data_IF_687859032333
#
_entry.id   IF_687859032333
#
_cell.length_a   1.000
_cell.length_b   1.000
_cell.length_c   1.000
_cell.angle_alpha   90.00
_cell.angle_beta   90.00
_cell.angle_gamma   90.00
#
_symmetry.space_group_name_H-M   'P 1'
#
loop_
_entity.id
_entity.type
_entity.pdbx_description
1 polymer ?
#
# COMPACT_ATOMS: atom_id res chain seq x y z
N UNK A 1 -24.86 83.06 -17.76
CA UNK A 1 -26.48 82.64 -18.22
C UNK A 1 -26.43 81.60 -19.52
N UNK A 2 -27.38 80.59 -19.18
CA UNK A 2 -27.81 79.65 -19.87
C UNK A 2 -27.03 77.92 -19.58
N UNK A 3 -27.33 77.27 -19.04
CA UNK A 3 -28.95 76.33 -19.07
C UNK A 3 -28.52 75.06 -19.11
N UNK A 4 -29.21 73.99 -17.53
CA UNK A 4 -28.84 73.00 -17.55
C UNK A 4 -29.35 71.86 -19.05
N UNK A 5 -29.16 70.56 -18.68
CA UNK A 5 -29.31 69.59 -19.31
C UNK A 5 -28.52 68.40 -18.40
N UNK A 6 -30.34 67.83 -17.71
CA UNK A 6 -30.22 66.59 -17.26
C UNK A 6 -30.37 65.34 -18.69
N UNK A 7 -29.50 64.75 -18.53
CA UNK A 7 -28.99 63.51 -19.14
C UNK A 7 -29.60 62.12 -18.37
N UNK A 8 -30.82 61.82 -18.01
CA UNK A 8 -30.94 60.21 -17.48
C UNK A 8 -30.70 59.01 -18.52
N UNK A 9 -29.87 58.56 -17.83
CA UNK A 9 -28.94 57.13 -18.83
C UNK A 9 -30.33 55.94 -17.77
N UNK A 10 -30.25 54.91 -18.80
CA UNK A 10 -31.05 53.86 -18.32
C UNK A 10 -31.02 53.20 -17.24
N UNK A 11 -31.59 52.70 -16.62
CA UNK A 11 -31.13 51.64 -15.69
C UNK A 11 -30.97 49.80 -16.15
N UNK A 12 -30.06 49.37 -16.11
CA UNK A 12 -29.76 48.05 -16.51
C UNK A 12 -30.20 47.21 -15.39
N UNK A 13 -31.43 46.52 -15.62
CA UNK A 13 -31.92 45.32 -14.69
C UNK A 13 -30.89 44.37 -14.96
N UNK A 14 -30.22 44.18 -13.40
CA UNK A 14 -29.34 42.98 -13.88
C UNK A 14 -30.22 41.46 -13.36
N UNK A 15 -30.49 40.93 -14.30
CA UNK A 15 -31.16 39.62 -13.64
C UNK A 15 -30.15 38.82 -12.93
N UNK A 16 -29.86 38.48 -11.80
CA UNK A 16 -28.91 37.48 -11.00
C UNK A 16 -30.03 36.25 -11.04
N UNK A 17 -29.45 35.12 -12.07
CA UNK A 17 -29.83 33.63 -12.43
C UNK A 17 -29.38 32.81 -11.34
N UNK A 18 -30.17 33.02 -10.07
CA UNK A 18 -29.74 32.09 -9.02
C UNK A 18 -29.61 30.48 -10.06
N UNK A 19 -28.67 29.70 -9.38
CA UNK A 19 -27.98 28.50 -10.02
C UNK A 19 -28.39 27.85 -8.85
N UNK A 20 -29.49 27.14 -8.70
CA UNK A 20 -30.03 26.05 -7.62
C UNK A 20 -29.28 24.82 -7.98
N UNK A 21 -28.13 24.73 -7.22
CA UNK A 21 -27.59 23.71 -7.66
C UNK A 21 -28.62 22.20 -6.24
N UNK A 22 -29.48 21.81 -7.41
CA UNK A 22 -30.09 20.27 -7.00
C UNK A 22 -28.99 19.91 -6.02
N UNK A 23 -28.58 19.84 -5.10
CA UNK A 23 -28.18 18.33 -4.68
C UNK A 23 -29.01 17.09 -4.56
N UNK A 24 -28.68 16.44 -5.16
CA UNK A 24 -29.43 15.29 -4.50
C UNK A 24 -29.17 14.75 -3.29
N UNK A 25 -30.25 15.00 -2.50
CA UNK A 25 -30.31 14.35 -1.38
C UNK A 25 -30.53 13.38 -1.44
N UNK A 26 -29.79 12.10 -0.90
CA UNK A 26 -30.00 10.86 -0.63
C UNK A 26 -31.03 10.47 0.29
N UNK A 27 -32.52 10.63 -0.45
CA UNK A 27 -33.47 9.58 0.92
C UNK A 27 -33.19 9.06 2.02
N UNK A 28 -32.81 9.18 2.88
CA UNK A 28 -32.55 8.24 3.99
C UNK A 28 -33.62 7.02 3.89
N UNK A 29 -33.75 6.02 3.64
CA UNK A 29 -34.43 4.90 3.40
C UNK A 29 -35.64 4.97 4.83
N UNK A 30 -36.67 5.60 5.13
CA UNK A 30 -37.12 5.62 7.08
C UNK A 30 -36.93 4.11 7.46
N UNK A 31 -37.52 3.29 6.78
CA UNK A 31 -37.26 1.63 7.45
C UNK A 31 -36.38 1.25 8.43
N UNK A 32 -36.60 0.68 9.41
CA UNK A 32 -35.45 0.86 10.50
C UNK A 32 -34.40 -0.13 10.00
N UNK A 33 -33.51 0.08 10.59
CA UNK A 33 -32.18 -0.88 9.90
C UNK A 33 -31.08 -1.08 10.94
N UNK A 34 -30.35 -2.35 11.33
CA UNK A 34 -29.25 -2.81 11.82
C UNK A 34 -28.01 -2.67 11.41
N UNK A 35 -26.71 -1.91 11.27
CA UNK A 35 -25.68 -1.64 11.14
C UNK A 35 -24.71 -2.55 11.97
N UNK A 36 -23.60 -3.51 11.39
CA UNK A 36 -23.08 -4.53 11.80
C UNK A 36 -21.49 -4.96 11.19
N UNK A 37 -20.61 -5.09 12.00
CA UNK A 37 -19.44 -5.13 11.03
C UNK A 37 -18.97 -6.34 11.77
N UNK A 38 -18.50 -7.11 10.44
CA UNK A 38 -17.79 -8.62 10.80
C UNK A 38 -16.61 -8.97 10.47
N UNK A 39 -16.11 -9.82 11.19
CA UNK A 39 -14.57 -9.52 10.80
C UNK A 39 -14.42 -11.14 11.10
N UNK A 40 -13.16 -11.98 10.15
CA UNK A 40 -12.74 -13.13 10.23
C UNK A 40 -11.33 -13.19 10.13
N UNK A 41 -10.61 -14.39 10.62
CA UNK A 41 -8.82 -14.53 10.33
C UNK A 41 -8.93 -16.01 10.18
N UNK A 42 -8.01 -16.44 9.32
CA UNK A 42 -7.67 -17.73 8.99
C UNK A 42 -5.83 -17.24 9.11
N UNK A 43 -5.50 -18.39 9.85
CA UNK A 43 -4.09 -18.47 10.16
C UNK A 43 -3.55 -19.82 8.72
N UNK A 44 -2.62 -19.54 8.51
CA UNK A 44 -2.37 -20.27 7.18
C UNK A 44 -0.76 -20.73 7.31
N UNK A 45 0.24 -21.27 7.13
CA UNK A 45 1.03 -21.84 6.76
C UNK A 45 1.76 -21.03 5.34
N UNK A 46 3.03 -20.13 5.51
CA UNK A 46 3.72 -19.72 4.08
C UNK A 46 3.74 -20.99 3.43
N UNK A 47 3.72 -20.91 2.31
CA UNK A 47 4.66 -21.73 1.23
C UNK A 47 5.47 -20.67 0.24
N UNK A 48 5.33 -19.72 0.56
CA UNK A 48 6.84 -18.60 -0.34
C UNK A 48 7.06 -17.31 0.58
N UNK A 49 8.28 -16.74 -0.12
CA UNK A 49 8.69 -15.87 0.40
C UNK A 49 9.10 -14.63 -1.08
N UNK A 50 8.15 -13.63 -0.54
CA UNK A 50 8.81 -12.32 -1.55
C UNK A 50 9.92 -11.46 -0.97
N UNK A 51 11.07 -11.18 -1.71
CA UNK A 51 11.72 -10.35 -1.08
C UNK A 51 12.47 -9.20 -2.14
N UNK A 52 11.98 -7.92 -1.83
CA UNK A 52 12.26 -6.75 -1.68
C UNK A 52 13.30 -6.79 -1.98
N UNK A 53 14.32 -6.41 -3.01
CA UNK A 53 15.92 -6.40 -2.64
C UNK A 53 16.23 -5.05 -3.60
N UNK A 54 17.54 -4.42 -3.84
CA UNK A 54 17.95 -3.20 -4.56
C UNK A 54 19.05 -3.65 -4.71
N UNK A 55 20.10 -2.70 -5.88
CA UNK A 55 21.00 -2.99 -6.60
C UNK A 55 21.50 -1.64 -6.29
N UNK A 56 22.39 -0.88 -5.73
CA UNK A 56 22.64 0.71 -6.14
C UNK A 56 24.38 1.02 -5.95
N UNK A 57 24.46 1.45 -7.09
CA UNK A 57 26.12 2.08 -7.77
C UNK A 57 26.37 3.37 -7.43
N UNK A 58 27.28 4.06 -6.89
CA UNK A 58 27.47 5.38 -6.70
C UNK A 58 28.98 5.62 -8.07
N UNK A 59 29.15 6.67 -9.14
CA UNK A 59 30.15 6.68 -9.50
C UNK A 59 29.96 8.53 -9.32
N UNK A 60 31.03 8.92 -10.27
CA UNK A 60 31.01 10.04 -10.62
C UNK A 60 30.48 10.77 -11.54
N UNK A 61 30.90 10.26 -12.92
CA UNK A 61 29.68 10.16 -14.08
C UNK A 61 28.47 9.37 -13.95
N UNK A 62 27.37 10.56 -14.86
CA UNK A 62 25.74 9.70 -15.24
C UNK A 62 25.96 8.01 -15.89
N UNK A 63 27.20 8.17 -16.42
CA UNK A 63 27.43 7.22 -17.55
C UNK A 63 28.26 5.82 -16.69
N UNK A 64 28.82 6.29 -16.29
CA UNK A 64 29.78 5.45 -15.02
C UNK A 64 28.90 4.50 -13.68
N UNK A 65 27.87 5.20 -13.21
CA UNK A 65 27.06 4.83 -12.31
C UNK A 65 25.67 3.94 -13.03
N UNK A 66 24.97 4.40 -14.34
CA UNK A 66 24.96 3.26 -15.18
C UNK A 66 25.20 2.33 -15.51
N UNK A 67 26.48 2.26 -15.96
CA UNK A 67 27.24 0.54 -16.16
C UNK A 67 27.47 0.31 -15.20
N UNK A 68 27.80 0.63 -13.81
CA UNK A 68 28.07 0.03 -13.15
C UNK A 68 26.67 -0.82 -12.46
N UNK A 69 26.17 -0.05 -12.38
CA UNK A 69 24.74 -1.07 -12.43
C UNK A 69 24.10 -1.72 -12.61
N UNK A 70 23.93 -1.70 -14.32
CA UNK A 70 23.92 -2.91 -15.51
C UNK A 70 24.58 -4.06 -14.97
N UNK A 71 26.12 -3.87 -14.88
CA UNK A 71 26.79 -5.38 -14.52
C UNK A 71 26.57 -5.75 -12.95
N UNK A 72 26.18 -5.21 -12.35
CA UNK A 72 25.65 -5.57 -10.38
C UNK A 72 24.11 -6.18 -10.90
N UNK A 73 23.05 -5.60 -11.97
CA UNK A 73 22.28 -6.95 -11.76
C UNK A 73 21.84 -7.74 -12.81
N UNK A 74 23.39 -7.78 -13.35
CA UNK A 74 23.61 -9.32 -14.73
C UNK A 74 23.74 -10.34 -13.75
N UNK A 75 24.80 -9.79 -12.72
CA UNK A 75 25.29 -10.81 -11.79
C UNK A 75 24.59 -11.27 -10.90
N UNK A 76 23.33 -10.51 -10.13
CA UNK A 76 22.13 -10.99 -9.59
C UNK A 76 21.39 -11.89 -10.73
N UNK A 77 20.61 -11.31 -11.48
CA UNK A 77 19.98 -11.98 -13.09
C UNK A 77 20.42 -13.44 -12.80
N UNK A 78 22.06 -13.63 -13.13
CA UNK A 78 22.77 -14.81 -13.17
C UNK A 78 22.51 -15.85 -12.73
N UNK A 79 23.13 -15.04 -11.60
CA UNK A 79 23.13 -15.83 -10.39
C UNK A 79 21.69 -16.67 -9.31
N UNK A 80 20.52 -15.48 -10.02
CA UNK A 80 18.68 -16.16 -9.59
C UNK A 80 18.87 -17.52 -10.71
N UNK A 81 19.24 -17.43 -11.64
CA UNK A 81 19.15 -18.33 -12.64
C UNK A 81 19.84 -19.71 -12.53
N UNK A 82 21.02 -19.33 -11.78
CA UNK A 82 21.79 -20.78 -11.58
C UNK A 82 21.29 -21.20 -9.96
N UNK A 83 20.66 -20.31 -8.97
CA UNK A 83 19.79 -21.24 -8.22
C UNK A 83 18.56 -21.82 -8.30
N UNK A 84 18.05 -21.87 -9.78
CA UNK A 84 16.78 -22.26 -10.03
C UNK A 84 15.65 -21.34 -10.02
N UNK A 85 15.71 -20.34 -10.03
CA UNK A 85 14.09 -19.26 -9.51
C UNK A 85 14.21 -18.51 -11.09
N UNK A 86 12.75 -18.78 -11.36
CA UNK A 86 12.13 -19.17 -12.82
C UNK A 86 11.63 -17.41 -13.19
N UNK A 87 12.37 -16.90 -14.36
CA UNK A 87 12.27 -15.32 -14.61
C UNK A 87 10.64 -15.11 -14.63
N UNK A 88 9.46 -15.67 -14.38
CA UNK A 88 8.13 -15.05 -13.89
C UNK A 88 8.47 -14.92 -12.62
N UNK A 89 8.99 -15.15 -11.59
CA UNK A 89 9.00 -15.16 -10.46
C UNK A 89 10.10 -14.05 -10.05
N UNK A 90 10.77 -13.62 -10.82
CA UNK A 90 11.74 -12.36 -10.91
C UNK A 90 11.25 -11.15 -11.55
N UNK A 91 10.72 -9.98 -10.68
CA UNK A 91 10.32 -8.36 -11.42
C UNK A 91 11.55 -7.83 -11.15
N UNK A 92 11.93 -7.29 -11.63
CA UNK A 92 13.22 -6.31 -12.31
C UNK A 92 12.31 -4.73 -12.42
N UNK A 93 13.02 -3.83 -11.55
CA UNK A 93 11.96 -2.31 -11.94
C UNK A 93 12.89 -1.55 -13.10
N UNK A 94 12.52 -0.35 -13.15
CA UNK A 94 13.52 0.32 -14.19
C UNK A 94 14.24 1.20 -13.27
N UNK A 95 15.66 1.31 -14.41
CA UNK A 95 16.44 2.09 -13.47
C UNK A 95 16.14 3.10 -13.23
N UNK A 96 16.06 3.74 -11.76
CA UNK A 96 16.20 5.33 -10.90
C UNK A 96 17.81 5.97 -10.84
N UNK A 97 17.94 7.34 -11.20
CA UNK A 97 19.18 7.51 -10.96
C UNK A 97 18.92 9.10 -10.66
N UNK A 98 19.88 9.62 -9.54
CA UNK A 98 19.54 10.64 -8.80
C UNK A 98 20.94 11.01 -9.23
N UNK A 99 21.04 12.38 -8.88
CA UNK A 99 22.59 12.99 -8.63
C UNK A 99 22.07 13.03 -7.28
N UNK A 100 24.28 13.20 -6.70
CA UNK A 100 24.20 13.07 -5.31
C UNK A 100 24.65 14.34 -4.81
N UNK A 101 24.55 14.96 -4.22
CA UNK A 101 25.41 16.56 -3.71
C UNK A 101 25.91 16.48 -2.48
N UNK A 102 26.88 17.00 -2.75
CA UNK A 102 27.53 17.63 -1.24
C UNK A 102 26.64 17.89 0.07
N UNK A 103 27.02 17.25 1.03
CA UNK A 103 26.25 17.31 2.07
C UNK A 103 26.84 18.75 2.70
N UNK A 104 25.76 19.95 2.89
CA UNK A 104 26.17 21.32 3.01
C UNK A 104 26.25 21.22 4.32
N UNK A 105 27.31 21.81 4.83
CA UNK A 105 27.20 22.40 6.78
C UNK A 105 26.15 23.29 6.80
N UNK A 106 25.17 22.99 7.30
CA UNK A 106 24.22 24.29 7.24
C UNK A 106 24.42 25.77 7.96
N UNK A 107 25.04 25.59 8.99
CA UNK A 107 25.86 26.71 9.71
C UNK A 107 26.77 27.45 8.64
N UNK A 108 27.56 26.34 7.57
CA UNK A 108 28.29 27.67 6.49
C UNK A 108 27.86 28.06 5.54
N UNK A 109 26.54 27.62 5.31
CA UNK A 109 26.32 27.88 4.14
C UNK A 109 25.03 29.56 4.22
N UNK A 110 24.75 29.65 5.64
CA UNK A 110 24.30 31.05 5.95
C UNK A 110 24.79 32.15 6.03
N UNK A 111 26.11 31.93 5.98
CA UNK A 111 27.35 32.89 5.80
C UNK A 111 28.02 33.08 4.60
N UNK A 112 28.01 32.13 3.97
CA UNK A 112 28.68 32.29 2.28
C UNK A 112 27.97 33.62 1.16
N UNK A 113 29.44 34.02 0.78
CA UNK A 113 28.52 35.18 -0.03
C UNK A 113 27.64 33.98 -1.59
N UNK A 114 26.93 35.44 -2.02
CA UNK A 114 26.15 34.45 -2.84
C UNK A 114 27.01 34.05 -4.28
N UNK A 115 28.14 34.39 -4.72
CA UNK A 115 28.85 33.89 -5.66
C UNK A 115 29.72 32.26 -5.38
N UNK A 116 29.91 32.13 -4.49
CA UNK A 116 30.24 30.30 -3.89
C UNK A 116 28.78 29.72 -3.83
N UNK A 117 27.75 29.80 -3.26
CA UNK A 117 27.01 29.29 -3.43
C UNK A 117 26.61 28.71 -4.69
N UNK A 118 26.80 29.58 -5.95
CA UNK A 118 26.40 29.51 -7.12
C UNK A 118 27.52 28.04 -7.67
N UNK A 119 28.57 28.21 -7.38
CA UNK A 119 29.59 27.47 -7.72
C UNK A 119 29.59 25.88 -6.66
N UNK A 120 28.85 25.77 -5.90
CA UNK A 120 28.90 24.35 -5.44
C UNK A 120 27.62 24.05 -5.29
N UNK A 121 26.90 24.20 -6.78
CA UNK A 121 25.72 23.44 -6.77
C UNK A 121 25.83 22.64 -7.88
N UNK A 122 26.82 21.68 -7.73
CA UNK A 122 27.10 20.40 -8.90
C UNK A 122 27.06 19.86 -8.19
N UNK A 123 26.52 18.30 -8.85
CA UNK A 123 26.55 17.07 -8.25
C UNK A 123 28.09 16.37 -8.04
N UNK A 124 27.97 16.38 -7.18
CA UNK A 124 29.25 15.29 -6.66
C UNK A 124 29.42 13.85 -7.83
N UNK A 125 28.30 12.86 -7.80
CA UNK A 125 28.34 11.91 -8.65
C UNK A 125 26.97 11.15 -8.54
N UNK A 126 26.81 10.23 -9.53
CA UNK A 126 25.56 9.90 -9.63
C UNK A 126 25.34 8.40 -9.15
N UNK A 127 23.80 8.47 -8.14
CA UNK A 127 23.36 7.13 -8.12
C UNK A 127 22.22 6.50 -9.04
N UNK A 128 23.00 5.15 -9.19
CA UNK A 128 21.82 4.73 -9.97
C UNK A 128 21.28 3.41 -8.62
N UNK A 129 19.93 3.12 -9.00
CA UNK A 129 19.23 2.07 -8.42
C UNK A 129 18.44 1.10 -9.07
N UNK A 130 18.14 0.17 -8.86
CA UNK A 130 17.09 -1.05 -9.45
C UNK A 130 16.85 -1.70 -8.69
N UNK A 131 15.44 -2.00 -8.78
CA UNK A 131 14.61 -2.65 -7.19
C UNK A 131 14.18 -4.69 -8.06
N UNK A 132 14.50 -4.67 -6.96
CA UNK A 132 14.09 -6.83 -8.22
C UNK A 132 12.62 -7.14 -6.83
N UNK A 133 11.78 -8.02 -7.38
CA UNK A 133 10.96 -8.36 -6.06
C UNK A 133 11.41 -9.86 -6.31
N UNK A 134 11.60 -10.69 -5.96
CA UNK A 134 11.63 -12.09 -5.82
C UNK A 134 10.79 -12.87 -5.04
N UNK A 135 10.39 -13.99 -5.82
CA UNK A 135 9.52 -14.92 -5.16
C UNK A 135 10.25 -16.26 -5.05
N UNK A 136 10.22 -16.55 -4.01
CA UNK A 136 10.95 -17.83 -3.55
C UNK A 136 9.89 -18.87 -3.35
N UNK A 137 9.40 -19.62 -4.16
CA UNK A 137 8.30 -21.27 -3.77
C UNK A 137 8.67 -22.34 -3.08
N UNK A 138 10.41 -22.39 -3.09
CA UNK A 138 10.58 -23.23 -2.34
C UNK A 138 11.36 -22.85 -0.90
N UNK A 139 10.64 -22.65 0.25
CA UNK A 139 10.75 -22.44 1.45
C UNK A 139 12.28 -22.66 2.19
N UNK A 140 12.49 -23.98 1.75
CA UNK A 140 14.24 -24.84 1.88
C UNK A 140 15.36 -23.99 0.94
N UNK A 141 14.86 -23.12 0.46
CA UNK A 141 15.76 -22.30 -0.89
C UNK A 141 16.16 -21.40 0.19
N UNK A 142 15.33 -20.55 0.55
CA UNK A 142 14.73 -19.19 1.14
C UNK A 142 16.55 -18.98 2.22
N UNK A 143 16.94 -19.16 2.64
CA UNK A 143 18.18 -18.97 3.42
C UNK A 143 19.31 -18.78 2.39
N UNK A 144 19.49 -20.23 1.89
CA UNK A 144 20.45 -19.77 0.25
C UNK A 144 20.73 -18.88 -0.25
N UNK A 145 19.03 -18.87 -0.59
CA UNK A 145 19.01 -17.56 -1.76
C UNK A 145 19.17 -16.67 -1.74
N UNK A 146 18.61 -15.88 -0.44
CA UNK A 146 19.09 -14.81 0.60
C UNK A 146 20.52 -14.52 0.68
N UNK A 147 21.42 -14.97 1.23
CA UNK A 147 22.83 -15.33 1.25
C UNK A 147 23.51 -15.00 -0.36
N UNK A 148 22.77 -15.41 -0.85
CA UNK A 148 23.46 -15.75 -2.29
C UNK A 148 23.50 -14.29 -2.98
N UNK A 149 22.30 -13.84 -2.76
CA UNK A 149 21.91 -12.12 -3.28
C UNK A 149 22.71 -11.42 -2.76
N UNK A 150 23.22 -10.86 -1.26
CA UNK A 150 23.98 -10.34 -0.71
C UNK A 150 25.66 -10.31 -1.61
N UNK A 151 25.90 -11.71 -1.44
CA UNK A 151 27.21 -12.23 -2.45
C UNK A 151 27.06 -11.38 -3.45
N UNK A 152 25.80 -11.97 -4.42
CA UNK A 152 26.65 -11.59 -6.22
C UNK A 152 25.71 -9.98 -6.44
N UNK A 153 25.35 -8.62 -5.51
CA UNK A 153 25.29 -7.76 -6.00
C UNK A 153 24.34 -6.53 -5.29
N UNK A 154 23.45 -7.76 -4.69
CA UNK A 154 22.38 -7.28 -3.85
C UNK A 154 22.95 -6.33 -2.70
N UNK A 155 22.79 -5.31 -2.69
CA UNK A 155 23.46 -4.23 -1.43
C UNK A 155 22.53 -3.37 -0.78
N UNK A 156 21.15 -3.34 -1.11
CA UNK A 156 20.01 -3.35 0.12
C UNK A 156 19.00 -4.69 -0.22
N UNK A 157 18.40 -4.53 1.31
CA UNK A 157 17.14 -5.33 1.13
C UNK A 157 16.39 -4.72 2.30
N UNK A 158 14.82 -4.18 1.34
CA UNK A 158 13.85 -3.78 2.21
C UNK A 158 12.84 -4.93 2.59
N UNK A 159 12.66 -5.52 2.69
CA UNK A 159 11.47 -6.22 2.95
C UNK A 159 11.47 -7.89 2.73
N UNK A 160 10.98 -8.76 3.30
CA UNK A 160 11.33 -10.33 3.10
C UNK A 160 9.84 -10.77 4.08
N UNK A 161 8.71 -10.99 2.85
CA UNK A 161 7.31 -11.27 3.32
C UNK A 161 6.73 -12.88 2.77
N UNK A 162 6.45 -13.46 4.09
CA UNK A 162 6.00 -14.79 3.65
C UNK A 162 4.53 -14.91 3.31
N UNK A 163 4.86 -15.55 2.19
CA UNK A 163 3.06 -15.37 1.49
C UNK A 163 2.77 -16.83 1.74
N UNK A 164 1.08 -17.24 0.70
CA UNK A 164 0.76 -18.65 0.22
C UNK A 164 0.25 -18.16 -1.50
N UNK A 165 0.54 -19.57 -1.72
CA UNK A 165 0.63 -19.37 -3.14
C UNK A 165 -1.45 -19.16 -3.69
N UNK A 166 -1.90 -19.79 -2.53
CA UNK A 166 -3.31 -20.04 -2.54
C UNK A 166 -3.83 -18.39 -1.94
N UNK A 167 -3.09 -17.30 -1.41
CA UNK A 167 -3.52 -16.24 -0.85
C UNK A 167 -4.86 -15.72 -1.21
N UNK A 168 -5.39 -15.63 -2.28
CA UNK A 168 -6.35 -15.46 -3.08
C UNK A 168 -7.64 -16.37 -2.50
N UNK A 169 -7.72 -17.52 -2.33
CA UNK A 169 -8.65 -18.38 -2.04
C UNK A 169 -8.55 -18.59 -0.67
N UNK A 170 -7.60 -18.28 0.40
CA UNK A 170 -7.95 -17.84 1.43
C UNK A 170 -7.99 -16.35 2.14
N UNK A 171 -8.35 -15.44 1.15
CA UNK A 171 -8.95 -14.20 1.35
C UNK A 171 -10.29 -14.49 0.79
N UNK A 172 -10.76 -15.27 -0.02
CA UNK A 172 -12.02 -15.30 -0.53
C UNK A 172 -12.99 -16.04 0.66
N UNK A 173 -12.34 -17.13 1.45
CA UNK A 173 -12.86 -17.74 2.71
C UNK A 173 -12.69 -16.94 3.49
N UNK A 174 -12.08 -15.77 3.67
CA UNK A 174 -12.54 -15.44 5.11
C UNK A 174 -13.21 -13.92 5.06
N UNK A 175 -13.52 -13.71 3.86
CA UNK A 175 -14.72 -12.42 3.26
C UNK A 175 -16.08 -13.12 3.84
N UNK A 176 -16.07 -14.35 3.15
CA UNK A 176 -17.19 -15.42 3.23
C UNK A 176 -17.69 -15.54 5.00
N UNK A 177 -16.38 -15.92 5.65
CA UNK A 177 -16.67 -15.91 7.16
C UNK A 177 -16.92 -14.87 7.76
N UNK A 178 -16.47 -13.86 7.19
CA UNK A 178 -16.67 -12.41 7.40
C UNK A 178 -18.10 -11.42 7.79
N UNK A 179 -19.02 -11.94 6.39
CA UNK A 179 -19.94 -11.99 5.87
C UNK A 179 -21.00 -13.06 6.96
N UNK A 180 -20.65 -13.81 6.91
CA UNK A 180 -21.57 -14.93 8.02
C UNK A 180 -21.37 -14.58 9.23
N UNK A 181 -20.14 -13.75 10.05
CA UNK A 181 -20.41 -13.25 11.64
C UNK A 181 -21.16 -11.80 11.35
N UNK A 182 -21.06 -10.98 10.38
CA UNK A 182 -21.72 -9.77 10.54
C UNK A 182 -23.31 -10.24 10.49
N UNK A 183 -23.57 -11.17 9.28
CA UNK A 183 -24.95 -11.91 9.78
C UNK A 183 -25.56 -12.34 10.87
N UNK A 184 -25.09 -13.13 11.42
CA UNK A 184 -24.60 -13.94 12.65
C UNK A 184 -25.02 -12.77 13.97
N UNK A 185 -24.54 -12.13 14.25
CA UNK A 185 -24.60 -10.96 15.14
C UNK A 185 -25.65 -9.67 14.66
N UNK A 186 -25.61 -9.54 13.63
CA UNK A 186 -27.67 -8.77 13.19
C UNK A 186 -28.28 -9.49 13.68
N UNK A 187 -28.61 -10.65 13.58
CA UNK A 187 -30.07 -12.10 14.08
C UNK A 187 -29.97 -11.89 15.35
N UNK A 188 -28.69 -12.23 15.90
CA UNK A 188 -28.41 -12.26 17.29
C UNK A 188 -29.04 -10.95 17.89
N UNK A 189 -28.68 -9.49 17.72
CA UNK A 189 -29.19 -8.41 18.26
C UNK A 189 -30.60 -7.97 17.67
N UNK A 190 -31.39 -7.96 16.63
CA UNK A 190 -32.33 -8.43 16.04
C UNK A 190 -33.82 -8.90 16.84
N UNK A 191 -33.36 -9.91 17.28
CA UNK A 191 -33.98 -11.21 18.17
C UNK A 191 -34.01 -10.77 19.70
N UNK A 192 -32.94 -10.11 20.38
CA UNK A 192 -32.86 -9.59 21.53
C UNK A 192 -33.71 -8.64 21.70
N UNK A 193 -33.70 -8.07 20.51
CA UNK A 193 -34.79 -6.24 20.79
C UNK A 193 -35.99 -6.85 19.90
N UNK A 194 -36.45 -7.93 19.92
CA UNK A 194 -37.89 -8.24 19.45
C UNK A 194 -38.11 -8.01 17.91
N UNK A 195 -36.81 -7.78 17.02
CA UNK A 195 -37.21 -7.63 15.73
C UNK A 195 -36.78 -8.74 14.79
N UNK A 196 -37.39 -8.86 13.45
CA UNK A 196 -36.82 -9.82 12.56
C UNK A 196 -35.69 -8.95 11.68
N UNK A 197 -34.87 -9.67 11.37
CA UNK A 197 -34.00 -9.45 10.21
C UNK A 197 -34.39 -9.51 9.02
N UNK A 198 -34.29 -8.44 8.20
CA UNK A 198 -34.51 -8.41 6.99
C UNK A 198 -33.45 -8.68 5.66
N UNK A 199 -33.99 -7.89 4.45
CA UNK A 199 -33.13 -7.98 3.43
C UNK A 199 -31.35 -7.26 3.63
N UNK A 200 -30.82 -7.21 3.25
CA UNK A 200 -29.48 -6.57 3.45
C UNK A 200 -29.19 -4.74 2.76
N UNK A 201 -29.47 -4.04 3.56
CA UNK A 201 -29.89 -2.47 2.52
C UNK A 201 -28.19 -2.03 2.16
N UNK A 202 -27.13 -2.59 2.51
CA UNK A 202 -25.51 -1.89 1.80
C UNK A 202 -24.70 -2.83 2.85
N UNK A 203 -23.74 -3.48 1.76
CA UNK A 203 -22.42 -4.00 2.10
C UNK A 203 -21.36 -3.55 1.60
N UNK A 204 -20.33 -3.57 2.53
CA UNK A 204 -19.04 -2.75 2.37
C UNK A 204 -18.11 -3.33 2.83
N UNK A 205 -17.20 -3.68 2.02
CA UNK A 205 -15.84 -4.51 2.28
C UNK A 205 -14.69 -3.42 2.69
N UNK A 206 -14.21 -3.46 3.89
CA UNK A 206 -13.28 -2.34 4.26
C UNK A 206 -11.74 -3.01 3.41
N UNK A 207 -11.59 -2.68 2.70
CA UNK A 207 -10.48 -2.18 1.97
C UNK A 207 -9.25 -1.35 2.34
N UNK A 208 -8.77 -2.65 3.32
CA UNK A 208 -7.44 -2.40 4.12
C UNK A 208 -6.24 -2.96 3.21
N UNK A 209 -5.54 -2.20 2.43
CA UNK A 209 -4.10 -3.21 2.08
C UNK A 209 -3.72 -3.64 3.20
N UNK A 210 -3.98 -4.37 4.04
CA UNK A 210 -2.83 -4.75 4.62
C UNK A 210 -1.82 -5.46 3.90
N UNK A 211 -1.12 -5.57 4.02
CA UNK A 211 0.32 -6.03 3.84
C UNK A 211 0.20 -6.68 4.72
N UNK A 212 0.17 -8.56 4.20
CA UNK A 212 0.32 -9.58 5.24
C UNK A 212 1.85 -10.63 5.49
N UNK A 213 2.07 -9.04 5.79
CA UNK A 213 3.76 -9.10 6.46
C UNK A 213 3.22 -10.34 7.71
N UNK A 214 3.64 -11.20 7.55
CA UNK A 214 4.43 -11.90 8.98
C UNK A 214 5.03 -11.12 9.66
N UNK A 215 4.05 -10.18 10.58
CA UNK A 215 4.90 -9.28 11.63
C UNK A 215 6.21 -10.37 12.47
N UNK A 216 6.71 -11.10 12.33
CA UNK A 216 7.86 -12.10 12.89
C UNK A 216 8.65 -10.45 13.31
N UNK A 217 8.20 -9.89 14.71
CA UNK A 217 9.05 -9.33 15.19
C UNK A 217 10.67 -10.29 15.40
N UNK A 218 11.81 -9.94 14.64
CA UNK A 218 12.87 -10.51 14.98
C UNK A 218 13.57 -10.35 16.47
N UNK A 219 12.54 -9.97 17.25
CA UNK A 219 12.88 -9.44 18.61
C UNK A 219 13.51 -10.29 19.27
N UNK A 220 12.96 -11.47 19.11
CA UNK A 220 12.80 -12.74 20.51
C UNK A 220 13.90 -14.30 19.64
N UNK A 221 14.81 -13.76 18.59
CA UNK A 221 15.87 -14.43 18.80
C UNK A 221 16.83 -14.96 19.80
N UNK A 222 16.63 -15.18 21.20
CA UNK A 222 17.14 -15.56 22.20
C UNK A 222 16.61 -17.36 22.07
N UNK A 223 17.88 -18.15 21.55
CA UNK A 223 17.90 -19.44 21.91
C UNK A 223 16.94 -20.42 21.04
N UNK A 224 16.57 -20.55 20.12
CA UNK A 224 16.17 -22.00 19.11
C UNK A 224 17.39 -22.35 18.35
N UNK A 225 17.92 -23.37 18.66
CA UNK A 225 18.81 -24.40 17.95
C UNK A 225 18.17 -24.45 16.22
N UNK A 226 18.93 -22.96 15.46
CA UNK A 226 19.11 -23.64 14.15
C UNK A 226 17.99 -24.14 12.74
N UNK A 227 16.80 -24.38 13.19
CA UNK A 227 15.89 -24.62 12.21
C UNK A 227 14.98 -23.31 12.23
N UNK A 228 14.90 -22.56 11.33
CA UNK A 228 14.10 -20.98 10.61
C UNK A 228 12.73 -21.85 10.36
N UNK A 229 11.79 -21.17 11.64
CA UNK A 229 10.42 -22.23 11.12
C UNK A 229 10.10 -20.34 10.66
N UNK A 230 9.08 -20.10 9.60
CA UNK A 230 8.03 -19.01 9.33
C UNK A 230 6.57 -18.85 10.03
N UNK A 231 6.62 -19.75 10.77
CA UNK A 231 5.70 -19.40 11.89
C UNK A 231 4.02 -19.69 10.82
N UNK A 232 2.96 -18.69 11.35
CA UNK A 232 2.12 -18.72 10.24
C UNK A 232 1.45 -17.13 10.11
N UNK A 233 1.24 -16.90 8.89
CA UNK A 233 0.24 -15.75 8.47
C UNK A 233 -1.15 -15.48 9.12
N UNK A 234 -1.31 -14.61 9.29
CA UNK A 234 -2.78 -14.09 9.46
C UNK A 234 -4.07 -13.47 8.34
N UNK A 235 -4.66 -13.94 7.92
CA UNK A 235 -4.67 -13.44 6.66
C UNK A 235 -6.62 -13.15 7.14
N UNK A 236 -6.89 -11.71 7.16
CA UNK A 236 -8.10 -11.14 7.61
C UNK A 236 -9.18 -10.59 6.84
N UNK A 237 -10.39 -10.66 6.82
CA UNK A 237 -11.27 -9.72 6.32
C UNK A 237 -12.10 -9.22 7.30
N UNK A 238 -12.80 -7.78 6.82
CA UNK A 238 -13.87 -7.36 7.70
C UNK A 238 -15.11 -6.56 6.94
N UNK A 239 -15.80 -6.14 7.02
CA UNK A 239 -17.34 -6.17 6.23
C UNK A 239 -18.01 -5.54 7.36
N UNK A 240 -18.81 -4.26 6.59
CA UNK A 240 -19.55 -3.41 7.11
C UNK A 240 -21.02 -3.72 6.21
N UNK A 241 -21.70 -4.37 7.28
CA UNK A 241 -23.39 -4.73 6.96
C UNK A 241 -24.45 -4.14 7.55
N UNK A 242 -25.48 -3.44 6.58
CA UNK A 242 -26.72 -2.85 6.61
C UNK A 242 -27.45 -3.81 6.65
N UNK A 243 -28.53 -4.19 7.59
CA UNK A 243 -30.22 -4.98 7.22
C UNK A 243 -31.48 -4.15 7.88
N UNK A 244 -32.25 -4.04 7.08
CA UNK A 244 -33.32 -3.60 7.42
C UNK A 244 -34.12 -4.60 8.64
N UNK A 245 -34.65 -4.29 9.14
CA UNK A 245 -35.54 -4.72 10.27
C UNK A 245 -36.87 -4.88 9.86
N UNK A 246 -37.73 -5.86 10.79
CA UNK A 246 -39.35 -5.35 10.90
C UNK A 246 -38.97 -5.46 11.91
N UNK A 247 -39.68 -4.57 13.18
CA UNK A 247 -40.45 -4.15 14.01
C UNK A 247 -41.64 -5.01 14.47
N UNK A 248 -41.44 -6.42 15.10
CA UNK A 248 -42.37 -7.41 15.98
C UNK A 248 -43.46 -5.76 16.93
N UNK A 249 -44.50 -5.64 16.58
CA UNK A 249 -45.89 -4.81 16.98
C UNK A 249 -45.94 -5.59 18.34
N UNK A 250 -45.63 -5.80 19.17
CA UNK A 250 -46.42 -5.81 20.54
C UNK A 250 -47.38 -5.89 20.75
N UNK A 251 -48.23 -6.82 20.53
CA UNK A 251 -49.71 -6.96 20.66
C UNK A 251 -50.39 -7.20 22.09
#
# INVERSE_FOLDING_TARGET
MKTNRLMVGPTVCLWLIGMFASGAAHADDPRPSISVSGTAKILVTPDQAVIQASVTSRFATLEGAVADNQKLVEQVQRYLRDAGIEPKHIQTSQISIQPVWPEKDRQVAAFAPPEELFKENQPIGYEASRSFQITIVDLQKFELTYAGLLKNGVNSVGSVAFTSSELRTHRDAARLQAVRAAREKAAAMAEELGAKLLTVKLIQEATEPRHYMAQNSFNDLSESDGDWAPGQIEISASVHVEFYLQAEVLN
#
